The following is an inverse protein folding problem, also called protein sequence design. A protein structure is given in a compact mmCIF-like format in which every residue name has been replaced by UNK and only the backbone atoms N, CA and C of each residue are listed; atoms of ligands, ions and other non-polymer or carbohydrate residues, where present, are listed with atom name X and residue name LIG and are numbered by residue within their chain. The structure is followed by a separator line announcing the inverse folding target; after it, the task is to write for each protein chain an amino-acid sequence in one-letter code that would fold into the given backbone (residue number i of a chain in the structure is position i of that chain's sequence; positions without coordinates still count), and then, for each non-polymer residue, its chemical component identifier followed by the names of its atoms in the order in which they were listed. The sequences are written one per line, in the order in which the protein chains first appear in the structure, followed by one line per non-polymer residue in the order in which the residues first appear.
data_IF_883992952708
#
_entry.id   IF_883992952708
#
_cell.length_a   1.000
_cell.length_b   1.000
_cell.length_c   1.000
_cell.angle_alpha   90.00
_cell.angle_beta   90.00
_cell.angle_gamma   90.00
#
_symmetry.space_group_name_H-M   'P 1'
#
loop_
_entity.id
_entity.type
_entity.pdbx_description
1 polymer ?
#
# COMPACT_ATOMS: atom_id res chain seq x y z
N UNK A 1 -2.47 -8.77 -13.09
CA UNK A 1 -3.22 -9.91 -13.26
C UNK A 1 -1.81 -10.76 -12.98
N UNK A 2 -0.83 -10.69 -12.88
CA UNK A 2 0.32 -11.78 -13.14
C UNK A 2 0.45 -12.22 -11.38
N UNK A 3 0.14 -10.89 -9.99
CA UNK A 3 0.29 -11.43 -9.13
C UNK A 3 -0.83 -11.47 -7.98
N UNK A 4 -2.33 -12.19 -8.42
CA UNK A 4 -3.40 -12.78 -8.46
C UNK A 4 -3.68 -13.72 -7.71
N UNK A 5 -3.89 -14.23 -6.68
CA UNK A 5 -3.89 -15.73 -6.17
C UNK A 5 -4.33 -16.64 -7.23
N UNK A 6 -4.59 -17.94 -7.29
CA UNK A 6 -5.61 -18.49 -8.05
C UNK A 6 -6.21 -19.71 -7.02
N UNK A 7 -6.39 -19.54 -5.99
CA UNK A 7 -6.98 -20.44 -5.18
C UNK A 7 -7.08 -19.12 -4.19
N UNK A 8 -8.20 -19.57 -2.95
CA UNK A 8 -8.61 -19.30 -1.99
C UNK A 8 -8.12 -19.93 -0.71
N UNK A 9 -7.60 -21.25 -1.29
CA UNK A 9 -6.81 -22.06 -0.05
C UNK A 9 -6.05 -21.72 0.60
N UNK A 10 -6.25 -20.52 1.73
CA UNK A 10 -5.68 -20.42 2.67
C UNK A 10 -5.19 -20.82 3.56
N UNK A 11 -4.02 -21.01 4.52
CA UNK A 11 -3.45 -21.55 5.81
C UNK A 11 -2.54 -20.63 6.18
N UNK A 12 -2.67 -20.77 7.56
CA UNK A 12 -1.80 -20.11 8.38
C UNK A 12 -0.36 -20.33 8.57
N UNK A 13 0.17 -21.72 8.08
CA UNK A 13 1.32 -22.54 8.17
C UNK A 13 1.87 -22.23 6.67
N UNK A 14 1.54 -21.30 5.68
CA UNK A 14 1.65 -21.38 4.22
C UNK A 14 2.66 -19.43 4.71
N UNK A 15 3.64 -19.54 3.55
CA UNK A 15 4.69 -18.65 4.37
C UNK A 15 4.15 -17.49 3.17
N UNK A 16 3.51 -17.14 2.37
CA UNK A 16 3.29 -15.59 1.29
C UNK A 16 1.59 -15.62 1.66
N UNK A 17 2.19 -13.78 2.57
CA UNK A 17 0.70 -13.07 2.32
C UNK A 17 0.45 -12.97 1.13
N UNK A 18 -1.52 -13.07 1.04
CA UNK A 18 -2.43 -11.98 0.02
C UNK A 18 -2.84 -11.20 1.17
N UNK A 19 -2.70 -10.36 -0.39
CA UNK A 19 -2.74 -8.57 0.66
C UNK A 19 -3.85 -8.04 0.22
N UNK A 20 -4.91 -7.06 0.65
CA UNK A 20 -5.74 -6.44 0.25
C UNK A 20 -4.77 -4.71 0.94
N UNK A 21 -5.44 -4.09 0.37
CA UNK A 21 -5.36 -2.27 0.63
C UNK A 21 -6.71 -1.81 1.42
N UNK A 22 -7.76 -3.12 1.77
CA UNK A 22 -8.79 -2.25 2.69
C UNK A 22 -8.82 -2.93 4.79
N UNK A 23 -9.50 -2.94 5.07
CA UNK A 23 -9.44 -3.11 6.14
C UNK A 23 -8.77 -4.29 7.18
N UNK A 24 -8.74 -5.41 6.47
CA UNK A 24 -8.09 -6.68 6.52
C UNK A 24 -6.71 -6.65 5.54
N UNK A 25 -6.15 -6.20 5.70
CA UNK A 25 -4.69 -5.61 5.05
C UNK A 25 -4.07 -7.20 4.42
N UNK A 26 -3.55 -7.75 5.26
CA UNK A 26 -3.56 -9.17 5.32
C UNK A 26 -4.70 -10.75 5.52
N UNK A 27 -5.24 -11.02 4.01
CA UNK A 27 -6.51 -11.73 4.55
C UNK A 27 -6.23 -13.16 4.70
N UNK A 28 -4.79 -13.63 4.25
CA UNK A 28 -4.66 -15.50 4.55
C UNK A 28 -3.23 -15.22 3.40
N UNK A 29 -2.68 -16.86 3.65
CA UNK A 29 -1.40 -16.83 3.63
C UNK A 29 -1.58 -18.23 2.29
N UNK A 30 -0.66 -18.13 1.64
CA UNK A 30 -1.04 -18.98 0.11
C UNK A 30 0.44 -20.16 0.20
N UNK A 31 0.30 -21.11 0.00
CA UNK A 31 1.96 -21.85 -0.73
C UNK A 31 2.18 -21.72 -2.33
N UNK A 32 1.33 -20.91 -3.15
CA UNK A 32 1.45 -20.45 -4.17
C UNK A 32 3.19 -20.28 -4.79
N UNK A 33 4.09 -20.44 -5.62
CA UNK A 33 5.55 -20.07 -5.95
C UNK A 33 5.59 -19.36 -6.46
N UNK A 34 4.27 -18.75 -7.54
CA UNK A 34 4.71 -18.23 -8.85
C UNK A 34 3.75 -16.83 -8.61
N UNK A 35 4.34 -15.73 -9.50
CA UNK A 35 3.25 -14.77 -9.22
C UNK A 35 3.69 -13.91 -8.25
N UNK A 36 4.77 -14.05 -7.26
CA UNK A 36 4.91 -13.39 -6.07
C UNK A 36 5.39 -12.10 -6.28
N UNK A 37 4.79 -11.01 -6.10
CA UNK A 37 5.36 -10.05 -6.19
C UNK A 37 6.83 -9.33 -5.35
N UNK A 38 7.87 -9.18 -5.35
CA UNK A 38 9.07 -9.05 -4.73
C UNK A 38 9.95 -7.54 -5.31
N UNK A 39 9.36 -7.07 -6.09
CA UNK A 39 9.76 -5.38 -6.57
C UNK A 39 9.54 -4.43 -5.37
N UNK A 40 10.21 -4.60 -4.23
CA UNK A 40 9.99 -3.93 -2.67
C UNK A 40 11.05 -2.84 -2.67
N UNK A 41 10.23 -1.76 -1.82
CA UNK A 41 9.14 -1.48 -1.39
C UNK A 41 8.08 -1.23 -2.69
N UNK A 42 6.99 -1.47 -2.44
CA UNK A 42 5.99 -0.94 -2.80
C UNK A 42 4.43 -0.20 -2.42
N UNK A 43 3.52 -0.26 -3.11
CA UNK A 43 2.38 0.90 -2.41
C UNK A 43 1.33 -0.29 -3.39
N UNK A 44 0.55 -1.01 -2.60
CA UNK A 44 -0.74 -1.04 -3.37
C UNK A 44 -2.14 -0.44 -2.85
N UNK A 45 -2.94 -0.34 -3.61
CA UNK A 45 -4.42 0.48 -3.99
C UNK A 45 -5.34 0.28 -4.10
N UNK A 46 -6.50 0.17 -3.13
CA UNK A 46 -7.57 -0.55 -3.78
C UNK A 46 -8.95 0.51 -4.57
N UNK A 47 -8.98 -0.08 -5.76
CA UNK A 47 -9.56 0.76 -6.99
C UNK A 47 -10.66 0.76 -5.89
N UNK A 48 -11.54 0.16 -5.23
CA UNK A 48 -13.06 0.15 -4.88
C UNK A 48 -12.95 1.20 -3.65
N UNK A 49 -11.91 0.69 -3.08
CA UNK A 49 -12.17 1.73 -1.35
C UNK A 49 -10.97 2.91 -1.43
N UNK A 50 -10.48 3.19 -2.48
CA UNK A 50 -9.21 4.20 -2.69
C UNK A 50 -8.41 4.40 -1.38
N UNK A 51 -8.27 2.72 -0.62
CA UNK A 51 -6.95 2.51 0.42
C UNK A 51 -5.98 2.13 0.18
N UNK A 52 -4.67 2.87 0.52
CA UNK A 52 -3.73 2.33 0.43
C UNK A 52 -2.61 1.87 1.28
N UNK A 53 -1.63 1.37 0.99
CA UNK A 53 -0.56 0.66 2.11
C UNK A 53 0.54 0.48 1.75
N UNK A 54 1.68 0.80 2.35
CA UNK A 54 3.11 0.45 1.99
C UNK A 54 3.25 -0.60 2.53
N UNK A 55 4.34 -1.46 1.23
CA UNK A 55 4.34 -2.80 1.92
C UNK A 55 6.02 -3.23 0.93
N UNK A 56 6.81 -3.82 2.07
CA UNK A 56 8.28 -4.45 2.28
C UNK A 56 8.44 -5.58 2.49
N UNK A 57 7.30 -6.70 1.81
CA UNK A 57 7.68 -7.62 2.27
C UNK A 57 7.02 -8.53 0.57
N UNK A 58 7.74 -9.39 0.16
CA UNK A 58 6.99 -10.32 -1.14
C UNK A 58 5.75 -10.42 -0.47
N UNK A 59 4.58 -10.74 -1.83
CA UNK A 59 2.96 -11.17 -1.60
C UNK A 59 2.72 -11.14 -2.81
N UNK A 60 1.22 -11.56 -2.41
CA UNK A 60 0.31 -11.88 -4.09
C UNK A 60 -0.84 -11.03 -3.19
N UNK A 61 -1.56 -11.07 -4.41
CA UNK A 61 -2.69 -10.05 -4.18
C UNK A 61 -3.99 -10.71 -3.83
N UNK A 62 -5.30 -10.59 -3.94
CA UNK A 62 -6.81 -10.94 -3.73
C UNK A 62 -7.20 -10.90 -5.32
N UNK A 63 -7.10 -9.85 -5.82
CA UNK A 63 -7.57 -9.48 -7.24
C UNK A 63 -7.17 -8.05 -7.82
N UNK A 64 -7.99 -8.38 -9.23
CA UNK A 64 -7.42 -7.00 -9.75
C UNK A 64 -7.72 -5.88 -9.68
N UNK A 65 -8.44 -5.43 -8.31
CA UNK A 65 -8.90 -4.31 -7.65
C UNK A 65 -7.46 -3.59 -6.69
N UNK A 66 -6.50 -4.50 -6.70
CA UNK A 66 -5.16 -4.42 -6.23
C UNK A 66 -4.00 -3.84 -6.99
N UNK A 67 -4.05 -2.67 -6.93
CA UNK A 67 -3.17 -2.01 -7.94
C UNK A 67 -1.69 -1.78 -6.95
N UNK A 68 -0.66 -2.03 -7.89
CA UNK A 68 0.98 -2.05 -7.91
C UNK A 68 1.32 -1.19 -7.99
N UNK A 69 1.89 0.12 -6.86
CA UNK A 69 2.51 0.83 -7.41
C UNK A 69 3.55 1.24 -7.40
N UNK A 70 5.03 1.70 -7.91
CA UNK A 70 6.13 2.51 -7.92
C UNK A 70 6.30 3.34 -8.16
N UNK A 71 7.73 4.19 -7.67
CA UNK A 71 7.93 5.39 -8.23
C UNK A 71 9.47 5.27 -9.12
N UNK A 72 9.16 6.21 -9.58
CA UNK A 72 10.63 6.84 -10.09
C UNK A 72 11.77 7.37 -9.20
N UNK A 73 13.32 7.07 -10.04
CA UNK A 73 14.01 7.45 -9.28
C UNK A 73 14.26 9.01 -9.00
N UNK A 74 14.71 9.37 -7.86
CA UNK A 74 14.49 11.09 -7.21
C UNK A 74 13.40 11.05 -6.18
N UNK A 75 12.04 9.73 -6.24
CA UNK A 75 11.03 10.22 -5.47
C UNK A 75 11.21 9.10 -4.44
N UNK A 76 10.96 9.61 -3.15
CA UNK A 76 10.75 8.44 -1.91
C UNK A 76 9.65 8.13 -2.07
N UNK A 77 9.75 6.51 -1.58
CA UNK A 77 7.88 5.67 -2.36
C UNK A 77 7.38 6.44 -0.86
N UNK A 78 8.03 5.92 0.60
CA UNK A 78 7.26 6.28 1.47
C UNK A 78 6.62 7.79 1.61
N UNK A 79 7.15 9.02 0.84
CA UNK A 79 6.39 10.39 1.18
C UNK A 79 5.52 10.01 0.12
N UNK A 80 5.32 9.58 -1.10
CA UNK A 80 4.27 9.06 -1.46
C UNK A 80 2.96 8.10 -1.49
N UNK A 81 3.12 7.35 -0.09
CA UNK A 81 2.16 6.49 0.53
C UNK A 81 1.59 7.22 1.38
N UNK A 82 2.02 8.14 2.46
CA UNK A 82 2.15 8.77 2.67
C UNK A 82 1.09 10.01 2.62
N UNK A 83 1.44 10.62 1.83
CA UNK A 83 0.40 11.58 0.75
C UNK A 83 -0.70 10.86 0.70
N UNK A 84 -0.83 9.80 0.02
CA UNK A 84 -2.01 9.05 -0.53
C UNK A 84 -2.66 8.89 0.85
N UNK A 85 -2.41 8.20 1.91
CA UNK A 85 -3.22 7.67 2.68
C UNK A 85 -4.00 8.75 3.75
N UNK A 86 -3.36 10.19 3.25
CA UNK A 86 -4.28 11.80 3.81
C UNK A 86 -5.07 12.37 2.31
N UNK A 87 -4.80 11.56 1.59
CA UNK A 87 -5.55 12.03 -0.13
C UNK A 87 -6.65 10.62 -0.10
N UNK A 88 -7.83 10.91 0.36
CA UNK A 88 -9.18 10.03 0.13
C UNK A 88 -10.27 10.61 -0.63
N UNK A 89 -10.75 10.32 -1.50
CA UNK A 89 -12.44 10.67 -2.34
C UNK A 89 -12.73 9.53 -1.61
N UNK A 90 -14.18 10.29 -1.08
CA UNK A 90 -15.21 9.63 -0.43
C UNK A 90 -16.27 9.19 -1.30
N UNK A 91 -16.49 8.35 -1.91
CA UNK A 91 -17.85 8.36 -3.23
C UNK A 91 -18.13 6.99 -3.09
N UNK A 92 -19.01 6.88 -4.64
CA UNK A 92 -19.83 5.30 -4.89
C UNK A 92 -18.82 4.14 -4.42
N UNK A 93 -18.96 3.02 -3.34
CA UNK A 93 -18.33 2.33 -3.37
C UNK A 93 -18.60 1.20 -4.58
N UNK A 94 -18.95 1.09 -5.73
CA UNK A 94 -19.56 0.57 -7.54
C UNK A 94 -18.91 1.47 -7.76
N UNK A 95 -18.09 2.39 -8.05
CA UNK A 95 -16.73 3.21 -8.59
C UNK A 95 -15.29 2.84 -8.52
N UNK A 96 -14.76 2.39 -9.82
CA UNK A 96 -13.32 2.45 -10.09
C UNK A 96 -13.06 3.38 -10.15
N UNK A 97 -11.73 3.68 -8.95
CA UNK A 97 -10.92 5.41 -8.91
C UNK A 97 -9.87 5.62 -9.61
N UNK A 98 -9.01 4.56 -9.95
CA UNK A 98 -7.54 4.23 -10.56
C UNK A 98 -7.31 4.90 -11.62
N UNK A 99 -8.08 4.37 -12.60
CA UNK A 99 -8.28 5.25 -14.19
C UNK A 99 -9.07 6.94 -14.12
N UNK A 100 -9.43 7.07 -13.10
CA UNK A 100 -10.60 8.01 -13.47
C UNK A 100 -10.00 9.04 -12.68
N UNK A 101 -9.78 8.91 -11.59
CA UNK A 101 -9.10 10.04 -10.37
C UNK A 101 -7.88 9.73 -9.81
N UNK A 102 -7.35 8.45 -9.54
CA UNK A 102 -5.93 8.67 -8.66
C UNK A 102 -5.14 8.72 -9.38
N UNK A 103 -4.75 8.25 -10.96
CA UNK A 103 -3.97 7.99 -11.15
C UNK A 103 -3.46 9.50 -12.25
N UNK A 104 -4.36 10.18 -12.06
CA UNK A 104 -4.41 11.76 -12.36
C UNK A 104 -3.97 12.80 -11.42
N UNK A 105 -4.46 12.01 -10.59
CA UNK A 105 -3.54 13.13 -8.97
C UNK A 105 -2.03 13.99 -9.05
N UNK A 106 -2.17 15.10 -8.94
CA UNK A 106 -1.20 15.82 -8.73
C UNK A 106 -0.25 15.56 -7.44
N UNK A 107 0.78 15.12 -7.51
CA UNK A 107 1.97 15.09 -6.26
C UNK A 107 3.07 16.28 -6.11
N UNK A 108 2.50 17.29 -4.73
CA UNK A 108 3.44 18.33 -4.82
C UNK A 108 4.91 17.38 -4.67
N UNK A 109 5.82 17.18 -5.24
CA UNK A 109 7.12 16.74 -5.29
C UNK A 109 8.68 17.48 -4.67
N UNK A 110 8.77 17.85 -3.64
CA UNK A 110 10.07 18.57 -3.37
C UNK A 110 11.52 17.83 -3.68
N UNK A 111 12.26 18.59 -3.14
CA UNK A 111 13.97 18.28 -3.78
C UNK A 111 14.08 16.54 -2.80
N UNK A 112 14.73 15.35 -3.37
CA UNK A 112 14.39 14.04 -2.17
C UNK A 112 15.10 14.47 -1.25
N UNK A 113 16.11 15.18 -0.78
CA UNK A 113 16.56 15.52 0.49
C UNK A 113 15.45 15.89 1.35
N UNK A 114 14.19 16.68 1.22
CA UNK A 114 13.19 17.48 1.66
C UNK A 114 12.04 16.12 1.88
N UNK A 115 12.07 15.66 0.75
CA UNK A 115 10.96 14.22 0.99
C UNK A 115 11.14 13.42 2.11
N UNK A 116 12.66 13.16 2.10
CA UNK A 116 13.09 12.32 3.35
C UNK A 116 12.70 12.56 4.65
N UNK A 117 13.06 14.18 4.82
CA UNK A 117 12.71 14.92 6.01
C UNK A 117 11.92 14.60 6.55
N UNK A 118 10.54 14.86 5.72
CA UNK A 118 9.02 14.81 5.95
C UNK A 118 9.07 13.58 6.31
N UNK A 119 9.54 12.43 5.97
CA UNK A 119 9.27 11.02 5.75
C UNK A 119 9.77 10.48 7.86
N UNK A 120 10.73 10.94 7.96
CA UNK A 120 11.50 11.35 8.73
C UNK A 120 10.47 11.68 10.54
N UNK A 121 10.29 13.15 9.94
CA UNK A 121 9.30 13.82 10.67
C UNK A 121 8.21 13.19 11.29
N UNK A 122 7.79 12.49 10.15
CA UNK A 122 6.57 12.23 10.41
C UNK A 122 6.68 10.47 11.26
N UNK A 123 7.71 9.77 10.80
CA UNK A 123 7.74 8.51 11.62
C UNK A 123 8.05 9.09 13.06
N UNK A 124 8.96 10.02 13.70
CA UNK A 124 9.23 10.69 14.76
C UNK A 124 7.75 11.43 15.66
N UNK A 125 7.12 11.61 14.64
CA UNK A 125 5.99 11.97 15.58
C UNK A 125 5.07 10.96 15.74
N UNK A 126 4.87 9.89 15.08
CA UNK A 126 4.14 9.14 15.30
C UNK A 126 4.93 7.97 16.27
N UNK A 127 6.10 7.84 16.17
CA UNK A 127 6.59 7.58 17.40
C UNK A 127 6.20 8.12 18.95
N UNK A 128 6.20 9.26 19.05
CA UNK A 128 5.99 9.97 20.08
C UNK A 128 4.13 9.55 20.31
N UNK A 129 3.52 9.71 19.63
CA UNK A 129 2.20 9.39 20.04
C UNK A 129 2.06 7.94 20.63
N UNK A 130 2.70 6.81 19.96
CA UNK A 130 2.66 5.20 20.28
C UNK A 130 3.29 5.65 21.77
N UNK A 131 3.92 6.18 22.22
CA UNK A 131 4.64 6.21 23.04
C UNK A 131 3.87 6.74 24.33
N UNK A 132 2.99 7.81 23.90
CA UNK A 132 1.91 8.59 25.01
C UNK A 132 0.88 7.58 25.42
N UNK A 133 0.55 6.60 24.32
CA UNK A 133 -1.21 6.25 24.06
C UNK A 133 -0.49 4.65 24.93
N UNK A 134 0.77 4.47 25.26
CA UNK A 134 1.51 3.54 25.93
C UNK A 134 1.08 3.63 27.02
N UNK A 135 1.63 4.84 27.28
CA UNK A 135 1.47 5.31 28.91
C UNK A 135 -0.15 5.79 29.57
N UNK A 136 -0.90 5.71 28.63
CA UNK A 136 -2.18 5.82 29.22
C UNK A 136 -2.54 4.34 29.83
#
# INVERSE_FOLDING_TARGET
TAYIVDSTDYDNNYSIPVLTAGKSFIIGYTNETEGIYSNLPCIIFDDFTTDSKFVDFPFKVKSSAMKILQVRTGIEIEYVSMFMSVTRLIGDTHKRYWISEYSKLEIPIPPLAEQKRIVDAVHAAFAKLDAIMESL
#
